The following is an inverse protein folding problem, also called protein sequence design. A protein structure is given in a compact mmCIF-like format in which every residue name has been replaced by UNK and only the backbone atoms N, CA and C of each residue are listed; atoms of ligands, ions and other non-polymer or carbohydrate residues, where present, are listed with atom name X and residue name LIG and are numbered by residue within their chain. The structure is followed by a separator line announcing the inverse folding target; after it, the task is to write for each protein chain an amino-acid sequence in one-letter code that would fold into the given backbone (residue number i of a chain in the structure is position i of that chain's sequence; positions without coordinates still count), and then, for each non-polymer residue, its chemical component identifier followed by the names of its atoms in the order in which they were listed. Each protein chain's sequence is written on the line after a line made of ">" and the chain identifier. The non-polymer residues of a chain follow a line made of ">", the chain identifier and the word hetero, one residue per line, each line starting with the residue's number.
data_IF_978885388968
#
_entry.id   IF_978885388968
#
_cell.length_a   1.000
_cell.length_b   1.000
_cell.length_c   1.000
_cell.angle_alpha   90.00
_cell.angle_beta   90.00
_cell.angle_gamma   90.00
#
_symmetry.space_group_name_H-M   'P 1'
#
loop_
_entity.id
_entity.type
_entity.pdbx_description
1 polymer ?
#
# COMPACT_ATOMS: atom_id res chain seq x y z
N UNK A 1 -1.22 -16.63 -11.31
CA UNK A 1 -0.81 -17.37 -9.59
C UNK A 1 -1.34 -16.41 -8.70
N UNK A 2 -1.56 -16.72 -7.82
CA UNK A 2 -1.73 -15.50 -6.61
C UNK A 2 -0.24 -15.03 -6.10
N UNK A 3 -0.18 -13.72 -6.19
CA UNK A 3 0.49 -13.07 -5.70
C UNK A 3 1.95 -13.27 -4.66
N UNK A 4 1.49 -13.64 -3.88
CA UNK A 4 2.43 -14.35 -2.84
C UNK A 4 1.72 -15.95 -2.65
N UNK A 5 2.77 -16.56 -2.83
CA UNK A 5 2.37 -18.06 -2.60
C UNK A 5 1.00 -18.81 -1.73
N UNK A 6 0.31 -19.27 -1.88
CA UNK A 6 -0.83 -20.14 -1.63
C UNK A 6 -0.79 -20.48 0.09
N UNK A 7 0.50 -21.37 -0.05
CA UNK A 7 1.54 -21.38 1.07
C UNK A 7 1.56 -20.99 2.44
N UNK A 8 1.90 -19.80 2.09
CA UNK A 8 2.04 -18.27 3.06
C UNK A 8 0.78 -18.53 4.32
N UNK A 9 -0.27 -18.55 4.06
CA UNK A 9 -1.11 -18.12 4.88
C UNK A 9 -1.41 -17.47 6.28
N UNK A 10 -0.62 -16.24 5.93
CA UNK A 10 -0.37 -15.40 7.12
C UNK A 10 -1.42 -14.17 7.30
N UNK A 11 -1.78 -14.07 8.46
CA UNK A 11 -2.72 -13.33 9.08
C UNK A 11 -2.57 -11.54 9.51
N UNK A 12 -2.79 -11.21 9.77
CA UNK A 12 -2.49 -9.74 9.80
C UNK A 12 -1.65 -9.40 11.24
N UNK A 13 -2.08 -10.08 12.03
CA UNK A 13 -1.32 -10.03 13.30
C UNK A 13 -0.09 -10.74 13.41
N UNK A 14 -0.19 -11.88 12.38
CA UNK A 14 1.77 -12.62 12.17
C UNK A 14 2.68 -11.45 11.75
N UNK A 15 1.81 -11.00 10.67
CA UNK A 15 2.35 -10.04 9.95
C UNK A 15 3.27 -8.69 10.52
N UNK A 16 2.10 -8.30 11.68
CA UNK A 16 2.59 -7.22 12.80
C UNK A 16 4.05 -7.68 13.42
N UNK A 17 2.97 -8.99 13.78
CA UNK A 17 4.48 -9.29 14.87
C UNK A 17 5.94 -9.34 14.58
N UNK A 18 5.85 -10.35 12.69
CA UNK A 18 6.72 -10.54 11.87
C UNK A 18 7.54 -8.97 11.65
N UNK A 19 7.08 -7.65 11.69
CA UNK A 19 7.88 -6.68 11.18
C UNK A 19 8.13 -5.91 12.88
N UNK A 20 7.79 -6.38 13.92
CA UNK A 20 7.86 -5.72 15.14
C UNK A 20 9.39 -6.69 15.43
N UNK A 21 9.10 -8.28 15.31
CA UNK A 21 10.24 -9.22 16.02
C UNK A 21 11.18 -8.93 14.82
N UNK A 22 11.03 -8.71 13.58
CA UNK A 22 12.22 -9.19 12.57
C UNK A 22 12.10 -10.60 12.75
N UNK A 23 11.05 -11.36 12.82
CA UNK A 23 11.00 -12.71 12.74
C UNK A 23 10.44 -13.50 11.41
N UNK A 24 10.81 -14.72 11.82
CA UNK A 24 11.15 -15.59 10.27
C UNK A 24 9.54 -15.28 9.50
N UNK A 25 8.62 -14.47 10.08
CA UNK A 25 7.36 -14.49 8.90
C UNK A 25 7.96 -13.23 8.40
N UNK A 26 8.52 -12.61 8.72
CA UNK A 26 8.77 -11.21 7.88
C UNK A 26 9.93 -11.36 6.98
N UNK A 27 10.91 -12.69 7.12
CA UNK A 27 11.49 -13.00 5.87
C UNK A 27 10.92 -13.55 5.11
N UNK A 28 9.85 -14.89 5.48
CA UNK A 28 8.65 -15.41 4.43
C UNK A 28 8.38 -14.38 3.29
N UNK A 29 7.75 -13.57 3.84
CA UNK A 29 7.24 -12.77 3.40
C UNK A 29 7.66 -11.64 2.24
N UNK A 30 8.90 -11.04 2.77
CA UNK A 30 9.84 -10.63 1.55
C UNK A 30 10.34 -11.30 0.74
N UNK A 31 10.99 -12.61 1.39
CA UNK A 31 10.87 -13.75 -0.03
C UNK A 31 10.14 -14.12 -1.24
N UNK A 32 8.90 -14.46 -0.51
CA UNK A 32 7.63 -14.97 -1.65
C UNK A 32 7.68 -13.64 -2.57
N UNK A 33 7.54 -12.15 -1.96
CA UNK A 33 7.44 -11.26 -2.95
C UNK A 33 8.46 -11.10 -3.78
N UNK A 34 10.10 -11.04 -3.34
CA UNK A 34 11.44 -10.50 -4.32
C UNK A 34 11.22 -12.19 -5.58
N UNK A 35 10.36 -13.54 -5.10
CA UNK A 35 10.55 -14.34 -6.11
C UNK A 35 9.73 -13.57 -7.28
N UNK A 36 8.65 -13.29 -6.92
CA UNK A 36 7.65 -12.69 -8.23
C UNK A 36 8.68 -11.32 -9.31
N UNK A 37 10.33 -10.60 -8.62
CA UNK A 37 10.53 -9.76 -8.97
C UNK A 37 11.71 -10.67 -10.23
N UNK A 38 11.96 -10.80 -11.21
CA UNK A 38 12.92 -11.30 -12.43
C UNK A 38 13.88 -9.85 -12.01
N UNK A 39 15.42 -10.59 -12.04
CA UNK A 39 15.82 -11.77 -12.42
C UNK A 39 16.11 -11.98 -10.58
N UNK A 40 15.12 -13.56 -9.76
CA UNK A 40 15.04 -14.10 -8.98
C UNK A 40 16.51 -14.77 -8.39
N UNK A 41 16.80 -14.39 -7.12
CA UNK A 41 18.47 -14.84 -7.09
C UNK A 41 18.22 -15.90 -6.71
N UNK A 42 19.45 -16.99 -6.53
CA UNK A 42 19.40 -18.30 -6.79
C UNK A 42 18.86 -18.75 -5.23
N UNK A 43 20.25 -17.60 -4.28
CA UNK A 43 20.06 -18.48 -3.00
C UNK A 43 19.21 -17.39 -2.49
N UNK A 44 18.13 -16.90 -2.72
CA UNK A 44 17.09 -16.05 -1.92
C UNK A 44 16.63 -16.57 -0.64
N UNK A 45 16.39 -18.29 -0.35
CA UNK A 45 16.22 -19.11 0.07
C UNK A 45 16.58 -19.35 1.75
N UNK A 46 18.29 -18.91 1.09
CA UNK A 46 19.52 -19.59 2.15
C UNK A 46 19.73 -18.14 2.88
N UNK A 47 18.92 -18.16 3.93
CA UNK A 47 19.30 -17.35 5.42
C UNK A 47 19.11 -15.97 4.86
N UNK A 48 19.63 -15.38 5.27
CA UNK A 48 19.48 -13.71 5.10
C UNK A 48 20.05 -12.79 3.86
N UNK A 49 20.21 -13.87 2.74
CA UNK A 49 20.72 -13.46 1.76
C UNK A 49 19.86 -12.28 1.21
N UNK A 50 18.25 -12.92 1.70
CA UNK A 50 17.20 -11.98 0.90
C UNK A 50 17.12 -10.22 1.43
N UNK A 51 17.70 -9.81 2.48
CA UNK A 51 18.21 -8.98 2.87
C UNK A 51 18.76 -7.96 1.71
N UNK A 52 19.96 -8.85 1.61
CA UNK A 52 20.46 -7.96 0.63
C UNK A 52 20.22 -7.56 -0.87
N UNK A 53 19.39 -8.84 -1.29
CA UNK A 53 18.82 -8.91 -2.58
C UNK A 53 17.23 -7.66 -2.55
N UNK A 54 17.10 -7.36 -1.71
CA UNK A 54 15.80 -6.35 -1.05
C UNK A 54 16.22 -5.19 -1.22
N UNK A 55 17.26 -4.78 -0.68
CA UNK A 55 18.28 -3.46 -1.12
C UNK A 55 18.60 -3.12 -2.02
N UNK A 56 19.17 -4.11 -2.66
CA UNK A 56 19.43 -4.51 -4.44
C UNK A 56 18.79 -4.19 -5.33
N UNK A 57 17.69 -4.33 -4.94
CA UNK A 57 15.84 -4.60 -6.14
C UNK A 57 15.61 -3.03 -5.81
N UNK A 58 15.36 -2.64 -4.27
CA UNK A 58 15.00 -1.38 -3.79
C UNK A 58 15.41 -0.37 -4.02
N UNK A 59 16.77 0.20 -4.50
CA UNK A 59 17.44 1.26 -4.49
C UNK A 59 17.59 1.88 -5.45
N UNK A 60 17.54 1.16 -6.79
CA UNK A 60 17.48 2.08 -8.63
C UNK A 60 15.49 2.44 -8.56
N UNK A 61 14.40 1.97 -7.83
CA UNK A 61 13.65 2.55 -7.78
C UNK A 61 12.95 3.31 -6.76
N UNK A 62 14.03 3.42 -5.70
CA UNK A 62 12.99 3.75 -4.93
C UNK A 62 12.56 5.21 -4.64
N UNK A 63 13.35 6.12 -5.45
CA UNK A 63 12.58 7.58 -5.72
C UNK A 63 11.37 7.58 -6.30
N UNK A 64 11.03 6.29 -6.65
CA UNK A 64 9.67 6.30 -7.73
C UNK A 64 8.94 5.47 -6.97
N UNK A 65 8.98 4.28 -6.08
CA UNK A 65 8.04 3.68 -5.15
C UNK A 65 7.79 4.23 -3.81
N UNK A 66 8.48 4.94 -3.61
CA UNK A 66 8.64 5.30 -1.92
C UNK A 66 8.76 6.82 -1.94
N UNK A 67 8.46 7.76 -0.89
CA UNK A 67 8.96 9.00 -0.32
C UNK A 67 9.64 9.09 0.94
N UNK A 68 10.75 10.24 1.23
CA UNK A 68 12.07 10.32 1.72
C UNK A 68 13.33 9.10 1.24
N UNK A 69 13.61 9.42 2.91
CA UNK A 69 15.45 8.51 2.30
C UNK A 69 15.33 7.00 2.43
N UNK A 70 16.09 6.44 1.16
CA UNK A 70 16.07 5.11 1.90
C UNK A 70 16.72 4.56 3.44
N UNK A 71 15.94 3.62 3.73
CA UNK A 71 15.98 3.23 5.50
C UNK A 71 17.54 2.71 5.57
N UNK A 72 17.57 1.87 4.62
CA UNK A 72 19.07 0.99 4.43
C UNK A 72 19.51 0.58 2.77
N UNK A 73 20.40 0.48 2.97
CA UNK A 73 21.12 0.08 1.72
C UNK A 73 22.17 -1.16 1.58
N UNK A 74 22.56 -1.86 0.60
CA UNK A 74 23.28 -2.79 0.51
C UNK A 74 24.91 -1.97 0.73
N UNK A 75 25.56 -3.05 1.67
CA UNK A 75 27.31 -2.33 1.86
C UNK A 75 27.44 -3.67 2.80
N UNK A 76 28.02 -4.56 1.75
CA UNK A 76 29.34 -5.67 2.02
C UNK A 76 28.60 -6.22 2.63
N UNK A 77 27.45 -6.73 3.00
CA UNK A 77 27.08 -7.66 4.75
C UNK A 77 26.61 -7.03 5.34
N UNK A 78 26.74 -5.79 5.46
CA UNK A 78 26.41 -4.85 6.99
C UNK A 78 24.77 -4.57 7.34
N UNK A 79 24.22 -4.55 5.93
CA UNK A 79 22.96 -4.49 5.84
C UNK A 79 22.54 -5.57 6.93
N UNK A 80 22.71 -6.88 6.65
CA UNK A 80 21.65 -7.70 7.36
C UNK A 80 22.05 -7.64 8.89
N UNK A 81 23.07 -7.25 9.55
CA UNK A 81 22.89 -6.78 10.91
C UNK A 81 21.97 -5.42 11.20
N UNK A 82 22.09 -4.21 10.42
CA UNK A 82 21.40 -3.35 10.08
C UNK A 82 19.80 -3.69 10.16
N UNK A 83 20.02 -4.12 9.32
CA UNK A 83 18.16 -4.29 8.91
C UNK A 83 17.50 -5.01 10.17
N UNK A 84 17.93 -5.74 10.72
CA UNK A 84 17.31 -6.41 12.14
C UNK A 84 17.37 -5.62 13.09
N UNK A 85 18.15 -4.10 13.31
CA UNK A 85 18.29 -3.29 13.73
C UNK A 85 17.02 -2.28 13.70
N UNK A 86 16.87 -2.71 12.49
CA UNK A 86 15.54 -1.06 12.33
C UNK A 86 14.53 -1.26 12.93
N UNK A 87 13.64 -0.18 13.27
CA UNK A 87 12.34 -0.23 14.11
C UNK A 87 11.32 -0.89 12.72
N UNK A 88 10.20 -1.07 13.27
CA UNK A 88 9.16 -1.71 12.93
C UNK A 88 8.80 -0.86 11.60
N UNK A 89 8.58 0.95 11.79
CA UNK A 89 8.09 1.31 10.71
C UNK A 89 8.78 1.31 9.51
N UNK A 90 10.47 1.74 9.87
CA UNK A 90 11.23 1.53 8.61
C UNK A 90 11.16 0.08 7.92
N UNK A 91 10.73 -1.06 8.38
CA UNK A 91 10.63 -2.47 8.03
C UNK A 91 9.71 -2.24 6.72
N UNK A 92 8.26 -1.54 7.94
CA UNK A 92 7.21 -1.75 6.97
C UNK A 92 7.82 -0.65 5.58
N UNK A 93 7.94 0.60 5.53
CA UNK A 93 8.40 0.90 4.73
C UNK A 93 8.98 0.33 3.46
N UNK A 94 10.03 -0.51 3.80
CA UNK A 94 10.67 -1.42 3.02
C UNK A 94 9.96 -2.22 1.93
N UNK A 95 8.82 -3.16 3.23
CA UNK A 95 7.78 -4.31 2.92
C UNK A 95 6.73 -2.99 1.98
N UNK A 96 5.92 -1.79 2.01
CA UNK A 96 5.62 -1.29 1.43
C UNK A 96 6.04 -0.92 -0.15
N UNK A 97 7.55 -0.48 -0.05
CA UNK A 97 7.91 -0.32 -1.42
C UNK A 97 8.53 -1.72 -2.66
N UNK A 98 8.62 -3.01 -1.74
CA UNK A 98 8.31 -3.86 -2.37
C UNK A 98 7.02 -4.29 -3.16
N UNK A 99 6.22 -4.34 -2.33
CA UNK A 99 4.85 -4.41 -2.68
C UNK A 99 4.32 -3.30 -3.68
N UNK A 100 4.72 -2.15 -3.79
CA UNK A 100 5.13 -1.08 -5.07
C UNK A 100 5.97 -1.77 -6.51
N UNK A 101 6.89 -2.10 -5.81
CA UNK A 101 7.57 -3.11 -7.30
C UNK A 101 6.77 -4.22 -7.77
N UNK A 102 6.21 -4.98 -7.05
CA UNK A 102 5.94 -6.06 -6.99
C UNK A 102 4.56 -5.96 -7.73
N UNK A 103 3.92 -5.03 -7.76
CA UNK A 103 2.49 -4.67 -8.53
C UNK A 103 2.98 -4.25 -9.68
N UNK A 104 4.04 -3.75 -10.22
CA UNK A 104 4.42 -3.37 -11.35
C UNK A 104 4.91 -4.40 -12.66
N UNK A 105 4.80 -6.01 -11.65
CA UNK A 105 5.28 -7.08 -12.51
C UNK A 105 4.46 -7.88 -13.19
N UNK A 106 4.33 -8.17 -14.56
CA UNK A 106 3.04 -8.54 -15.62
C UNK A 106 2.43 -9.38 -14.86
N UNK A 107 3.19 -10.57 -14.01
CA UNK A 107 1.99 -11.83 -13.68
C UNK A 107 1.01 -11.20 -12.57
N UNK A 108 1.99 -9.95 -11.91
CA UNK A 108 0.65 -9.45 -10.74
C UNK A 108 -0.37 -8.51 -11.68
N UNK A 109 -0.35 -7.66 -12.41
CA UNK A 109 -0.87 -6.69 -12.93
C UNK A 109 -2.26 -7.74 -13.75
N UNK A 110 -1.54 -9.12 -14.63
CA UNK A 110 -2.38 -10.00 -14.76
C UNK A 110 -3.34 -10.56 -14.00
N UNK A 111 -3.22 -10.88 -12.91
CA UNK A 111 -3.43 -11.65 -11.91
C UNK A 111 -4.56 -10.84 -11.26
N UNK A 112 -3.89 -9.41 -10.74
CA UNK A 112 -5.24 -8.28 -10.24
C UNK A 112 -6.04 -7.98 -11.46
N UNK A 113 -5.64 -7.76 -12.63
CA UNK A 113 -6.40 -7.62 -13.61
C UNK A 113 -8.06 -8.96 -14.11
N UNK A 114 -7.30 -10.00 -14.07
CA UNK A 114 -8.06 -11.41 -13.96
C UNK A 114 -9.44 -11.43 -13.00
N UNK A 115 -8.76 -11.13 -11.74
CA UNK A 115 -9.38 -11.13 -10.25
C UNK A 115 -10.50 -9.81 -10.06
N UNK A 116 -10.43 -9.20 -10.84
CA UNK A 116 -11.03 -7.96 -10.24
C UNK A 116 -12.01 -7.95 -11.68
N UNK A 117 -12.21 -8.40 -12.42
CA UNK A 117 -13.58 -8.90 -13.62
C UNK A 117 -14.16 -9.37 -13.01
N UNK A 118 -13.65 -10.98 -12.51
CA UNK A 118 -14.57 -11.79 -11.81
C UNK A 118 -15.36 -10.91 -10.47
N UNK A 119 -16.35 -10.75 -10.41
CA UNK A 119 -17.17 -9.81 -9.02
C UNK A 119 -16.84 -10.84 -7.37
N UNK A 120 -15.65 -11.92 -7.92
CA UNK A 120 -15.47 -12.95 -6.93
C UNK A 120 -14.41 -11.95 -5.36
N UNK A 121 -14.33 -10.73 -5.42
CA UNK A 121 -14.16 -10.25 -4.57
C UNK A 121 -14.92 -9.64 -3.37
N UNK A 122 -14.93 -10.87 -2.15
CA UNK A 122 -16.46 -10.88 -0.82
C UNK A 122 -16.15 -9.01 -0.84
N UNK A 123 -17.19 -8.52 -0.93
CA UNK A 123 -17.74 -7.25 -0.59
C UNK A 123 -16.64 -6.54 0.88
N UNK A 124 -16.37 -7.47 1.40
CA UNK A 124 -15.46 -7.49 3.45
C UNK A 124 -14.23 -6.45 2.47
N UNK A 125 -13.60 -6.38 1.47
CA UNK A 125 -12.64 -5.82 1.89
C UNK A 125 -12.43 -4.58 0.86
N UNK A 126 -13.58 -4.33 -0.13
CA UNK A 126 -13.63 -3.39 -1.18
C UNK A 126 -13.82 -1.64 -0.04
N UNK A 127 -13.04 -0.96 -0.19
CA UNK A 127 -13.01 0.35 0.34
C UNK A 127 -14.63 1.21 -0.87
N UNK A 128 -15.69 1.51 -0.45
CA UNK A 128 -16.73 1.83 -0.77
C UNK A 128 -16.73 3.07 -1.02
N UNK A 129 -16.49 3.60 -2.78
CA UNK A 129 -16.37 5.09 -3.29
C UNK A 129 -17.70 5.71 -2.89
N UNK A 130 -17.47 6.71 -1.64
CA UNK A 130 -18.62 7.80 -1.29
C UNK A 130 -18.38 8.79 -2.25
N UNK A 131 -17.48 9.28 -3.24
CA UNK A 131 -17.68 10.52 -4.32
C UNK A 131 -16.45 10.67 -4.29
N UNK A 132 -16.24 12.18 -4.90
CA UNK A 132 -15.07 13.20 -4.72
C UNK A 132 -15.36 14.44 -5.84
N UNK A 133 -14.51 15.26 -5.74
CA UNK A 133 -15.07 16.67 -6.14
C UNK A 133 -14.57 16.41 -7.93
N UNK A 134 -14.40 15.42 -8.31
CA UNK A 134 -14.19 15.32 -9.69
C UNK A 134 -12.88 15.42 -9.94
N UNK A 135 -11.95 16.11 -9.64
CA UNK A 135 -10.27 16.38 -10.14
C UNK A 135 -9.92 15.82 -9.43
N UNK A 136 -9.43 15.93 -8.13
CA UNK A 136 -8.30 15.60 -7.31
C UNK A 136 -8.31 14.67 -5.96
N UNK A 137 -9.66 14.98 -5.70
CA UNK A 137 -9.86 14.08 -4.26
C UNK A 137 -11.08 13.53 -4.34
N UNK A 138 -11.21 12.33 -3.96
CA UNK A 138 -12.57 10.99 -3.48
C UNK A 138 -12.45 10.73 -2.02
N UNK A 139 -13.49 10.47 -1.73
CA UNK A 139 -13.66 9.86 -0.35
C UNK A 139 -14.20 8.74 -0.44
N UNK A 140 -13.55 7.68 0.28
CA UNK A 140 -13.76 6.36 0.35
C UNK A 140 -13.94 5.83 2.13
N UNK A 141 -14.94 4.96 2.11
CA UNK A 141 -15.88 4.19 3.39
C UNK A 141 -14.73 2.84 3.41
N UNK A 142 -14.31 2.42 4.50
CA UNK A 142 -14.61 1.06 4.99
C UNK A 142 -14.63 0.80 6.51
N UNK A 143 -14.38 -0.75 6.78
CA UNK A 143 -14.60 -1.22 8.07
C UNK A 143 -16.28 -1.95 8.27
N UNK A 144 -16.34 -2.54 9.38
CA UNK A 144 -17.62 -3.08 9.74
C UNK A 144 -17.13 -3.14 11.45
N UNK A 145 -18.40 -3.49 12.12
CA UNK A 145 -18.98 -3.58 13.71
C UNK A 145 -17.52 -4.24 14.15
N UNK A 146 -16.59 -5.22 13.89
CA UNK A 146 -15.66 -5.90 14.49
C UNK A 146 -14.07 -5.04 14.36
N UNK A 147 -13.97 -4.47 13.05
CA UNK A 147 -12.61 -3.90 12.86
C UNK A 147 -12.65 -1.87 13.25
N UNK A 148 -13.71 -1.78 13.33
CA UNK A 148 -13.93 -0.10 13.45
C UNK A 148 -14.33 -0.10 11.62
N UNK A 149 -14.83 1.28 11.73
CA UNK A 149 -15.42 2.16 10.89
C UNK A 149 -14.14 3.37 10.22
N UNK A 150 -13.73 3.47 9.01
CA UNK A 150 -12.66 4.42 8.62
C UNK A 150 -12.93 5.06 7.38
N UNK A 151 -12.61 6.52 7.24
CA UNK A 151 -13.12 7.55 6.69
C UNK A 151 -11.02 7.57 5.53
N UNK A 152 -11.82 7.73 4.45
CA UNK A 152 -10.25 8.02 3.63
C UNK A 152 -10.77 8.82 3.04
N UNK A 153 -9.74 9.30 2.39
CA UNK A 153 -9.48 10.49 1.52
C UNK A 153 -8.35 10.33 0.76
N UNK A 154 -8.24 9.81 -0.76
CA UNK A 154 -7.87 10.11 -1.84
C UNK A 154 -7.25 11.11 -2.35
N UNK A 155 -6.04 11.53 -2.77
CA UNK A 155 -5.70 12.97 -3.01
C UNK A 155 -4.63 12.53 -4.69
N UNK A 156 -5.23 12.74 -5.50
CA UNK A 156 -4.32 12.74 -7.13
C UNK A 156 -3.95 13.86 -7.08
N UNK A 157 -2.02 13.53 -6.57
CA UNK A 157 -1.37 14.32 -7.27
C UNK A 157 -0.58 14.04 -8.72
N UNK A 158 -1.23 15.04 -9.44
CA UNK A 158 -0.75 15.25 -10.71
C UNK A 158 0.92 15.62 -10.92
N UNK A 159 1.91 14.62 -11.31
CA UNK A 159 3.22 15.15 -11.51
C UNK A 159 3.28 16.04 -12.51
N UNK A 160 4.22 17.35 -12.87
CA UNK A 160 4.48 18.21 -13.65
C UNK A 160 5.95 17.37 -14.36
N UNK A 161 5.96 16.33 -13.99
CA UNK A 161 7.74 15.84 -14.30
C UNK A 161 7.59 15.06 -15.30
N UNK A 162 6.36 14.69 -16.32
CA UNK A 162 6.01 13.79 -17.53
C UNK A 162 7.08 14.40 -18.45
N UNK A 163 7.82 15.21 -18.77
CA UNK A 163 8.72 15.66 -19.76
C UNK A 163 10.32 14.53 -19.63
N UNK A 164 10.61 14.52 -19.20
CA UNK A 164 11.87 13.61 -19.11
C UNK A 164 11.94 12.02 -18.77
N UNK A 165 10.85 11.38 -18.79
CA UNK A 165 10.80 10.16 -18.63
C UNK A 165 10.83 9.01 -20.19
N UNK A 166 11.60 9.39 -21.28
CA UNK A 166 11.31 7.93 -22.11
C UNK A 166 11.63 6.69 -22.00
N UNK A 167 10.84 5.55 -21.18
CA UNK A 167 10.18 4.96 -21.57
C UNK A 167 9.55 4.41 -19.57
N UNK A 168 8.43 3.18 -20.44
CA UNK A 168 7.54 2.73 -19.90
C UNK A 168 6.85 3.36 -19.00
N UNK A 169 5.43 3.51 -19.14
CA UNK A 169 4.15 4.20 -17.86
C UNK A 169 4.02 5.83 -18.37
N UNK A 170 3.84 6.24 -19.33
CA UNK A 170 3.55 7.80 -18.85
C UNK A 170 1.71 8.23 -18.31
N UNK A 171 2.01 7.90 -17.44
CA UNK A 171 0.55 8.80 -16.62
C UNK A 171 0.80 7.70 -15.21
N UNK A 172 1.46 7.47 -14.55
CA UNK A 172 1.68 7.49 -12.75
C UNK A 172 0.86 8.86 -12.29
N UNK A 173 0.01 9.70 -11.79
CA UNK A 173 -0.60 10.14 -10.84
C UNK A 173 -0.20 9.25 -9.56
N UNK A 174 0.19 9.64 -8.75
CA UNK A 174 1.23 9.69 -7.66
C UNK A 174 -1.00 10.04 -6.64
N UNK A 175 -1.17 8.66 -5.95
CA UNK A 175 -2.12 8.77 -5.46
C UNK A 175 -1.78 8.69 -3.88
N UNK A 176 -2.00 9.37 -3.34
CA UNK A 176 -1.59 9.74 -1.53
C UNK A 176 -3.08 9.39 -1.09
N UNK A 177 -3.23 8.33 -0.34
CA UNK A 177 -4.17 8.25 0.54
C UNK A 177 -3.78 8.78 2.40
N UNK A 178 -4.98 9.60 2.83
CA UNK A 178 -4.61 10.00 4.27
C UNK A 178 -6.54 9.19 4.65
N UNK A 179 -5.98 8.89 5.82
CA UNK A 179 -6.96 8.78 6.78
C UNK A 179 -7.86 10.00 7.66
N UNK A 180 -8.85 9.53 7.20
CA UNK A 180 -10.10 11.60 7.34
C UNK A 180 -10.43 11.07 8.77
N UNK A 181 -11.07 9.73 9.37
CA UNK A 181 -11.61 9.34 10.33
C UNK A 181 -11.39 8.00 10.87
N UNK A 182 -11.78 7.95 11.87
CA UNK A 182 -11.40 6.58 12.38
C UNK A 182 -12.28 6.33 13.83
N UNK A 183 -13.11 7.48 14.38
CA UNK A 183 -13.77 7.56 15.55
C UNK A 183 -15.30 8.39 15.20
N UNK A 184 -16.05 8.47 16.48
CA UNK A 184 -17.67 8.89 15.70
C UNK A 184 -17.05 10.66 15.52
N UNK A 185 -16.49 11.17 16.63
CA UNK A 185 -16.02 12.51 16.33
C UNK A 185 -15.49 13.13 15.26
N UNK A 186 -14.20 12.40 14.79
CA UNK A 186 -14.06 12.74 13.44
C UNK A 186 -14.75 12.68 12.61
N UNK A 187 -15.62 11.74 12.53
CA UNK A 187 -16.50 11.33 11.17
C UNK A 187 -17.56 12.41 11.23
N UNK A 188 -18.10 12.80 12.53
CA UNK A 188 -19.03 14.07 12.84
C UNK A 188 -18.18 15.42 12.16
N UNK A 189 -16.81 15.44 12.40
CA UNK A 189 -15.91 16.43 11.56
C UNK A 189 -16.07 16.82 10.51
N UNK A 190 -15.70 15.58 9.72
CA UNK A 190 -15.31 15.35 8.37
C UNK A 190 -16.69 15.63 7.78
N UNK A 191 -18.15 15.17 8.25
CA UNK A 191 -19.75 15.43 7.69
C UNK A 191 -19.73 16.76 7.41
N UNK A 192 -19.48 17.25 8.76
CA UNK A 192 -20.01 18.72 8.93
C UNK A 192 -19.38 19.76 8.10
N UNK A 193 -17.85 19.36 7.58
CA UNK A 193 -17.00 20.19 6.94
C UNK A 193 -17.21 19.71 5.37
N UNK A 194 -17.64 19.01 4.80
CA UNK A 194 -17.75 18.51 3.83
C UNK A 194 -19.22 19.54 3.47
N UNK A 195 -20.32 18.80 4.28
CA UNK A 195 -21.71 19.56 4.08
C UNK A 195 -21.67 21.14 4.06
N UNK A 196 -20.82 21.79 4.78
CA UNK A 196 -20.66 23.39 4.64
C UNK A 196 -19.38 23.56 3.34
N UNK A 197 -19.38 22.62 2.76
CA UNK A 197 -18.73 22.96 1.13
C UNK A 197 -19.30 23.73 -0.02
N UNK A 198 -18.90 24.92 -0.56
CA UNK A 198 -19.70 25.44 -1.48
C UNK A 198 -19.86 24.58 -3.14
N UNK A 199 -18.90 23.42 -3.14
CA UNK A 199 -19.18 22.16 -4.19
C UNK A 199 -19.87 21.40 -3.54
N UNK A 200 -21.20 21.30 -4.38
CA UNK A 200 -22.43 20.16 -4.39
C UNK A 200 -22.17 18.88 -4.17
N UNK A 201 -20.96 18.33 -5.29
CA UNK A 201 -20.32 17.22 -4.50
C UNK A 201 -19.79 16.67 -3.72
N UNK A 202 -18.93 17.80 -2.83
CA UNK A 202 -18.70 17.65 -1.59
C UNK A 202 -19.73 17.73 -0.20
N UNK A 203 -20.36 18.60 -0.64
CA UNK A 203 -21.64 18.63 0.14
C UNK A 203 -22.62 17.29 0.08
N UNK A 204 -22.28 16.73 -0.88
CA UNK A 204 -23.75 15.48 -0.96
C UNK A 204 -22.75 14.54 -0.17
N UNK A 205 -21.19 14.54 -0.77
CA UNK A 205 -20.86 13.28 0.54
C UNK A 205 -20.55 13.45 1.67
N UNK A 206 -20.72 14.92 2.61
CA UNK A 206 -20.85 15.18 3.38
C UNK A 206 -22.23 14.69 4.64
N UNK A 207 -23.02 14.57 3.41
CA UNK A 207 -24.59 14.10 3.63
C UNK A 207 -24.68 12.39 3.97
N UNK A 208 -23.66 12.25 3.03
CA UNK A 208 -23.84 10.31 2.55
C UNK A 208 -23.20 9.94 3.76
N UNK A 209 -22.34 10.85 4.52
CA UNK A 209 -21.27 9.69 5.60
C UNK A 209 -22.38 9.63 6.83
N UNK A 210 -22.88 11.58 6.85
CA UNK A 210 -24.11 11.32 8.08
C UNK A 210 -25.04 10.39 8.04
N UNK A 211 -25.67 9.95 7.15
CA UNK A 211 -26.81 8.67 6.71
C UNK A 211 -26.06 7.63 6.81
N UNK A 212 -25.03 7.19 6.28
CA UNK A 212 -24.47 5.71 5.54
C UNK A 212 -23.31 5.59 5.97
N UNK A 213 -22.78 6.85 6.87
CA UNK A 213 -21.11 5.83 7.50
C UNK A 213 -20.84 6.07 8.57
N UNK A 214 -21.56 7.25 9.43
CA UNK A 214 -21.57 7.17 10.32
C UNK A 214 -22.29 6.08 11.09
N UNK A 215 -21.18 5.28 12.21
CA UNK A 215 -22.03 4.19 12.98
C UNK A 215 -23.02 4.53 14.32
#
# INVERSE_FOLDING_TARGET
>A
SPLVSDKLKLTAEEIETGLIESNSTNAQLHIALLKGIPPVHKSLDDGDIWITVLCKKLAPYWSWIAKGDIPITANKGEEVSEYKGLNPVDRLKLLKALCELRVDQGDARTYIQENAKEGAWDSCFRKRKLGGDGKKTSYWFDGNDIQGYRLYKEVTEISKNAKARKNACSDVSCVCWETEATNLDEFQRAARELSSNKASALAAIGQMIETDAIP
#
